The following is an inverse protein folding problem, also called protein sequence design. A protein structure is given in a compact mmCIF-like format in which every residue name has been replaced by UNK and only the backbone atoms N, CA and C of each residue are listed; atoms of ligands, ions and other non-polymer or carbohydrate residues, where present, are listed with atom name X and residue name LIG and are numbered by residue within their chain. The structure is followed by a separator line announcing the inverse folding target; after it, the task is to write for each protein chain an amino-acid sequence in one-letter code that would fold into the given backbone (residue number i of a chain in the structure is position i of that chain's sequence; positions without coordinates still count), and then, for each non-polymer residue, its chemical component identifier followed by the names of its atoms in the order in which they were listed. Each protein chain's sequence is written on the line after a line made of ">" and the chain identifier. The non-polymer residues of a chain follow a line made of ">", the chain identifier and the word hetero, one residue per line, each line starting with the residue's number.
data_IF_613954680550
#
_entry.id   IF_613954680550
#
_cell.length_a   1.000
_cell.length_b   1.000
_cell.length_c   1.000
_cell.angle_alpha   90.00
_cell.angle_beta   90.00
_cell.angle_gamma   90.00
#
_symmetry.space_group_name_H-M   'P 1'
#
loop_
_entity.id
_entity.type
_entity.pdbx_description
1 polymer ?
#
# COMPACT_ATOMS: atom_id res chain seq x y z
N UNK A 1 -37.70 -11.53 -37.23
CA UNK A 1 -36.56 -12.40 -36.82
C UNK A 1 -37.28 -11.98 -34.88
N UNK A 2 -37.56 -13.35 -34.48
CA UNK A 2 -38.32 -13.95 -33.07
C UNK A 2 -36.86 -13.95 -32.27
N UNK A 3 -36.77 -13.61 -31.34
CA UNK A 3 -35.63 -13.63 -31.25
C UNK A 3 -35.91 -14.71 -29.25
N UNK A 4 -35.27 -15.60 -29.26
CA UNK A 4 -35.53 -16.42 -27.97
C UNK A 4 -35.72 -15.95 -26.72
N UNK A 5 -37.09 -16.07 -26.30
CA UNK A 5 -37.32 -15.86 -24.77
C UNK A 5 -36.69 -16.65 -23.88
N UNK A 6 -35.26 -16.26 -23.26
CA UNK A 6 -35.11 -17.12 -22.37
C UNK A 6 -36.14 -17.60 -20.87
N UNK A 7 -36.69 -18.67 -20.57
CA UNK A 7 -37.44 -18.34 -18.82
C UNK A 7 -36.01 -18.10 -18.09
N UNK A 8 -37.29 -17.12 -16.66
CA UNK A 8 -36.36 -17.00 -16.22
C UNK A 8 -36.43 -17.98 -15.14
N UNK A 9 -35.24 -18.05 -14.55
CA UNK A 9 -35.03 -19.26 -13.34
C UNK A 9 -35.82 -19.31 -12.15
N UNK A 10 -36.67 -18.29 -11.81
CA UNK A 10 -37.29 -17.73 -10.44
C UNK A 10 -39.07 -17.75 -10.73
N UNK A 11 -39.17 -18.65 -10.47
CA UNK A 11 -41.42 -18.47 -10.41
C UNK A 11 -40.96 -17.97 -8.94
N UNK A 12 -42.19 -16.51 -9.18
CA UNK A 12 -42.13 -16.18 -8.00
C UNK A 12 -43.34 -16.78 -7.29
N UNK A 13 -43.15 -17.76 -6.58
CA UNK A 13 -43.89 -18.84 -5.56
C UNK A 13 -44.03 -17.44 -4.63
N UNK A 14 -45.63 -17.89 -3.90
CA UNK A 14 -46.19 -16.94 -2.40
C UNK A 14 -45.02 -16.77 -1.35
N UNK A 15 -44.76 -15.55 -1.18
CA UNK A 15 -43.58 -15.82 0.11
C UNK A 15 -45.12 -16.69 1.46
N UNK A 16 -43.74 -17.80 1.52
CA UNK A 16 -44.35 -18.49 3.07
C UNK A 16 -43.57 -17.34 3.95
N UNK A 17 -44.84 -17.65 5.22
CA UNK A 17 -45.15 -16.41 5.72
C UNK A 17 -44.20 -16.94 7.33
N UNK A 18 -43.23 -16.55 7.06
CA UNK A 18 -42.09 -16.80 8.16
C UNK A 18 -41.86 -16.11 9.59
N UNK A 19 -41.71 -16.50 10.66
CA UNK A 19 -42.10 -16.46 12.13
C UNK A 19 -41.71 -14.42 11.88
N UNK A 20 -42.41 -13.57 13.16
CA UNK A 20 -42.00 -12.19 12.87
C UNK A 20 -41.09 -11.62 14.21
N UNK A 21 -39.98 -12.15 13.69
CA UNK A 21 -39.10 -11.45 14.78
C UNK A 21 -38.24 -10.67 14.12
N UNK A 22 -38.10 -10.29 12.75
CA UNK A 22 -36.92 -9.82 11.52
C UNK A 22 -38.10 -8.50 11.02
N UNK A 23 -37.18 -7.41 10.53
CA UNK A 23 -37.34 -6.24 9.73
C UNK A 23 -37.92 -6.78 8.04
N UNK A 24 -38.93 -6.35 7.61
CA UNK A 24 -39.64 -7.47 6.64
C UNK A 24 -39.07 -5.75 5.25
N UNK A 25 -38.54 -6.04 4.56
CA UNK A 25 -38.14 -5.20 3.33
C UNK A 25 -39.36 -5.84 2.30
N UNK A 26 -39.81 -4.23 1.85
CA UNK A 26 -40.58 -4.66 0.78
C UNK A 26 -39.75 -5.46 -0.84
N UNK A 27 -40.70 -6.57 -1.13
CA UNK A 27 -40.13 -7.07 -2.08
C UNK A 27 -39.56 -6.15 -3.45
N UNK A 28 -38.74 -6.39 -4.10
CA UNK A 28 -38.75 -4.98 -5.15
C UNK A 28 -38.78 -5.47 -6.62
N UNK A 29 -39.50 -6.80 -6.80
CA UNK A 29 -40.03 -7.49 -8.19
C UNK A 29 -41.49 -7.78 -8.06
N UNK A 30 -42.49 -7.20 -7.26
CA UNK A 30 -43.92 -7.34 -7.11
C UNK A 30 -44.48 -6.57 -7.65
N UNK A 31 -44.68 -6.74 -9.33
CA UNK A 31 -44.92 -5.73 -10.20
C UNK A 31 -46.91 -5.69 -9.41
N UNK A 32 -47.27 -4.91 -9.45
CA UNK A 32 -48.88 -4.69 -9.24
C UNK A 32 -49.64 -5.20 -9.93
N UNK A 33 -50.38 -6.10 -10.05
CA UNK A 33 -51.93 -6.04 -11.55
C UNK A 33 -52.57 -5.10 -11.64
N UNK A 34 -52.07 -4.55 -12.42
CA UNK A 34 -53.26 -3.77 -13.38
C UNK A 34 -52.17 -2.80 -13.83
N UNK A 35 -51.54 -2.93 -14.33
CA UNK A 35 -50.71 -1.68 -15.15
C UNK A 35 -49.76 -2.03 -16.15
N UNK A 36 -50.62 -2.84 -16.93
CA UNK A 36 -49.68 -3.61 -18.08
C UNK A 36 -50.17 -2.04 -19.37
N UNK A 37 -49.14 -1.82 -19.75
CA UNK A 37 -49.04 -0.97 -21.26
C UNK A 37 -49.29 0.32 -21.06
N UNK A 38 -49.15 0.96 -20.77
CA UNK A 38 -48.46 2.52 -20.97
C UNK A 38 -47.43 3.32 -20.89
N UNK A 39 -46.72 3.27 -19.99
CA UNK A 39 -45.74 4.26 -19.01
C UNK A 39 -44.33 3.62 -19.65
N UNK A 40 -44.16 2.75 -19.76
CA UNK A 40 -42.29 1.76 -19.79
C UNK A 40 -41.68 2.59 -21.04
N UNK A 41 -41.72 3.81 -21.94
CA UNK A 41 -40.57 3.84 -22.94
C UNK A 41 -40.40 5.63 -23.16
N UNK A 42 -40.86 6.35 -21.64
CA UNK A 42 -40.54 7.67 -22.03
C UNK A 42 -39.64 7.93 -20.69
N UNK A 43 -39.98 7.84 -19.68
CA UNK A 43 -38.73 7.78 -18.38
C UNK A 43 -37.66 7.33 -18.14
N UNK A 44 -37.29 6.05 -19.28
CA UNK A 44 -35.83 5.34 -19.21
C UNK A 44 -34.59 6.18 -20.12
N UNK A 45 -35.31 6.89 -21.08
CA UNK A 45 -34.75 8.02 -22.09
C UNK A 45 -34.20 9.25 -21.34
N UNK A 46 -35.26 9.79 -20.56
CA UNK A 46 -35.05 11.21 -19.70
C UNK A 46 -34.01 10.94 -18.59
N UNK A 47 -33.90 9.43 -17.79
CA UNK A 47 -33.13 9.19 -16.92
C UNK A 47 -31.85 9.05 -17.50
N UNK A 48 -31.53 8.33 -18.92
CA UNK A 48 -30.24 8.21 -19.27
C UNK A 48 -29.77 9.14 -19.91
N UNK A 49 -30.29 10.19 -20.41
CA UNK A 49 -29.62 11.73 -20.85
C UNK A 49 -29.27 12.21 -19.42
N UNK A 50 -29.89 12.41 -18.50
CA UNK A 50 -29.14 12.90 -17.04
C UNK A 50 -28.29 12.48 -16.76
N UNK A 51 -27.87 10.99 -16.83
CA UNK A 51 -26.58 10.36 -16.94
C UNK A 51 -25.87 10.56 -17.47
N UNK A 52 -26.09 10.67 -18.63
CA UNK A 52 -24.74 10.98 -19.73
C UNK A 52 -24.59 12.32 -19.55
N UNK A 53 -25.22 13.24 -19.12
CA UNK A 53 -24.94 14.60 -18.98
C UNK A 53 -23.99 14.82 -17.69
N UNK A 54 -24.41 14.38 -16.93
CA UNK A 54 -23.34 13.95 -15.12
C UNK A 54 -22.13 13.95 -15.92
N UNK A 55 -22.10 12.39 -16.61
CA UNK A 55 -20.36 12.03 -16.57
C UNK A 55 -19.88 12.64 -17.24
N UNK A 56 -20.67 13.60 -18.57
CA UNK A 56 -19.63 14.20 -19.25
C UNK A 56 -19.58 15.86 -18.82
N UNK A 57 -20.03 15.52 -17.49
CA UNK A 57 -19.93 17.09 -16.52
C UNK A 57 -18.27 16.37 -15.83
N UNK A 58 -18.48 15.62 -15.09
CA UNK A 58 -17.50 14.60 -14.60
C UNK A 58 -16.27 14.14 -15.27
N UNK A 59 -16.57 14.40 -16.78
CA UNK A 59 -15.19 13.96 -17.58
C UNK A 59 -14.71 15.44 -17.58
N UNK A 60 -15.52 16.62 -17.63
CA UNK A 60 -15.02 18.31 -18.11
C UNK A 60 -13.87 18.55 -17.38
N UNK A 61 -14.66 18.12 -15.71
CA UNK A 61 -13.95 18.57 -14.42
C UNK A 61 -12.45 17.70 -14.35
N UNK A 62 -12.93 16.40 -14.56
CA UNK A 62 -11.59 15.51 -14.36
C UNK A 62 -10.30 15.96 -15.42
N UNK A 63 -10.50 16.63 -16.30
CA UNK A 63 -9.79 17.12 -17.55
C UNK A 63 -9.30 18.19 -17.01
N UNK A 64 -9.89 19.21 -16.64
CA UNK A 64 -9.34 20.69 -16.21
C UNK A 64 -9.02 20.29 -14.84
N UNK A 65 -8.92 19.14 -13.99
CA UNK A 65 -8.24 19.10 -12.78
C UNK A 65 -7.09 18.29 -13.01
N UNK A 66 -6.89 17.75 -14.06
CA UNK A 66 -5.76 17.25 -14.72
C UNK A 66 -4.65 18.01 -15.14
N UNK A 67 -5.28 19.37 -16.25
CA UNK A 67 -4.81 20.44 -17.05
C UNK A 67 -3.90 21.22 -15.59
N UNK A 68 -4.65 21.36 -14.26
CA UNK A 68 -4.46 22.39 -13.04
C UNK A 68 -3.17 21.84 -12.47
N UNK A 69 -3.10 20.23 -12.24
CA UNK A 69 -2.13 19.52 -11.84
C UNK A 69 -0.84 19.48 -12.65
N UNK A 70 -0.79 19.87 -13.66
CA UNK A 70 0.11 19.41 -15.13
C UNK A 70 0.80 20.87 -15.34
N UNK A 71 -0.35 22.10 -15.23
CA UNK A 71 0.45 23.16 -15.02
C UNK A 71 1.28 23.41 -13.92
N UNK A 72 0.41 23.29 -12.16
CA UNK A 72 1.07 22.96 -11.25
C UNK A 72 2.78 22.59 -11.21
N UNK A 73 2.71 21.65 -11.54
CA UNK A 73 3.99 20.59 -11.66
C UNK A 73 4.82 21.22 -12.53
N UNK A 74 4.62 21.69 -13.38
CA UNK A 74 5.13 22.64 -14.41
C UNK A 74 5.43 23.90 -13.73
N UNK A 75 5.23 24.66 -12.92
CA UNK A 75 5.22 25.72 -12.11
C UNK A 75 5.90 25.61 -11.40
N UNK A 76 6.09 24.33 -10.63
CA UNK A 76 6.91 23.55 -9.34
C UNK A 76 8.51 23.33 -9.79
N UNK A 77 8.53 22.51 -11.15
CA UNK A 77 9.69 21.92 -11.87
C UNK A 77 10.08 23.41 -12.68
N UNK A 78 10.10 24.95 -12.70
CA UNK A 78 10.42 26.10 -13.03
C UNK A 78 11.95 26.58 -11.66
N UNK A 79 13.10 26.41 -12.41
CA UNK A 79 14.01 27.09 -11.33
C UNK A 79 14.40 28.26 -11.47
N UNK A 80 13.87 29.03 -10.51
CA UNK A 80 14.11 30.58 -10.36
C UNK A 80 15.28 31.09 -10.40
N UNK A 81 16.03 31.36 -11.93
CA UNK A 81 16.54 32.73 -12.68
C UNK A 81 17.45 32.42 -12.07
N UNK A 82 18.87 33.50 -12.77
CA UNK A 82 18.71 34.07 -13.87
C UNK A 82 20.10 34.14 -15.40
N UNK A 83 19.75 33.48 -16.54
CA UNK A 83 20.72 33.57 -17.30
C UNK A 83 20.98 35.02 -17.85
N UNK A 84 22.49 35.69 -17.59
CA UNK A 84 23.05 36.47 -18.36
C UNK A 84 24.14 36.21 -18.61
N UNK A 85 24.38 36.60 -20.11
CA UNK A 85 25.20 36.09 -20.84
C UNK A 85 26.66 36.76 -21.01
N UNK A 86 27.84 35.90 -21.13
CA UNK A 86 29.19 36.34 -21.97
C UNK A 86 30.10 36.49 -21.17
N UNK A 87 31.53 36.44 -21.11
CA UNK A 87 32.14 35.08 -22.10
C UNK A 87 33.45 34.39 -21.28
N UNK A 88 34.39 33.43 -21.83
CA UNK A 88 35.25 33.37 -21.21
C UNK A 88 36.76 33.86 -20.92
N UNK A 89 37.14 32.95 -19.80
CA UNK A 89 38.69 33.12 -19.69
C UNK A 89 39.24 32.35 -18.30
N UNK A 90 40.06 31.51 -18.49
CA UNK A 90 41.17 31.19 -17.36
C UNK A 90 40.99 30.25 -16.69
N UNK A 91 41.60 29.04 -16.63
CA UNK A 91 41.94 27.92 -15.71
C UNK A 91 42.72 28.78 -14.37
N UNK A 92 42.07 27.92 -13.48
CA UNK A 92 43.07 27.97 -12.13
C UNK A 92 42.32 26.71 -10.79
N UNK A 93 42.90 25.46 -10.55
CA UNK A 93 42.88 24.48 -9.87
C UNK A 93 43.00 25.05 -8.33
N UNK A 94 41.96 25.05 -7.82
CA UNK A 94 41.45 24.82 -6.28
C UNK A 94 40.87 24.04 -5.55
N UNK A 95 40.37 23.09 -4.68
CA UNK A 95 39.30 22.38 -4.26
C UNK A 95 38.68 22.99 -3.67
N UNK A 96 37.45 23.86 -3.66
CA UNK A 96 36.70 24.23 -2.30
C UNK A 96 35.63 22.96 -2.41
N UNK A 97 35.07 22.85 -1.13
CA UNK A 97 34.53 22.02 -0.85
C UNK A 97 33.06 21.39 -1.74
N UNK A 98 33.24 20.63 -2.30
CA UNK A 98 31.75 19.90 -2.61
C UNK A 98 31.34 19.23 -1.41
N UNK A 99 30.16 19.88 -1.38
CA UNK A 99 28.86 19.41 -0.73
C UNK A 99 28.77 17.77 -1.02
N UNK A 100 28.37 16.95 -0.07
CA UNK A 100 28.47 15.28 -0.44
C UNK A 100 27.36 14.77 -1.42
N UNK A 101 27.92 14.03 -2.71
CA UNK A 101 26.88 13.83 -3.80
C UNK A 101 26.58 12.95 -3.35
N UNK A 102 26.65 12.24 -2.56
CA UNK A 102 25.81 10.57 -2.38
C UNK A 102 24.60 11.16 -1.51
N UNK A 103 23.70 12.18 -0.97
CA UNK A 103 22.73 11.81 0.09
C UNK A 103 21.20 12.21 -1.30
N UNK A 104 21.38 12.88 -2.47
CA UNK A 104 20.71 13.23 -3.68
C UNK A 104 20.13 11.48 -4.00
N UNK A 105 21.63 10.69 -4.19
CA UNK A 105 21.51 9.39 -5.48
C UNK A 105 20.42 8.56 -4.28
N UNK A 106 20.07 8.37 -2.94
CA UNK A 106 19.18 7.64 -2.33
C UNK A 106 18.11 7.93 -2.34
N UNK A 107 17.23 9.33 -2.42
CA UNK A 107 16.30 10.11 -2.59
C UNK A 107 15.55 9.78 -4.09
N UNK A 108 16.73 9.87 -5.22
CA UNK A 108 15.66 9.57 -6.22
C UNK A 108 15.66 8.12 -6.35
N UNK A 109 16.52 7.09 -5.78
CA UNK A 109 15.95 5.85 -5.53
C UNK A 109 14.83 5.31 -5.24
N UNK A 110 14.70 5.92 -4.06
CA UNK A 110 13.26 5.30 -3.51
C UNK A 110 12.14 5.65 -3.62
N UNK A 111 12.18 7.18 -4.64
CA UNK A 111 11.36 7.34 -5.49
C UNK A 111 10.97 6.26 -6.14
N UNK A 112 12.25 5.82 -7.27
CA UNK A 112 11.99 4.79 -8.42
C UNK A 112 11.56 3.58 -8.16
N UNK A 113 12.31 3.00 -6.83
CA UNK A 113 11.93 1.85 -6.04
C UNK A 113 10.42 1.76 -5.73
N UNK A 114 9.21 2.97 -5.73
CA UNK A 114 8.19 3.38 -4.90
C UNK A 114 7.37 3.47 -6.11
N UNK A 115 8.11 3.84 -7.45
CA UNK A 115 7.21 4.83 -8.91
C UNK A 115 6.47 5.60 -8.14
N UNK A 116 6.74 6.75 -7.28
CA UNK A 116 6.19 7.81 -6.75
C UNK A 116 7.29 8.83 -7.06
N UNK A 117 7.15 10.05 -8.25
CA UNK A 117 7.56 10.92 -8.37
C UNK A 117 7.72 12.51 -7.46
N UNK A 118 9.12 12.20 -6.59
CA UNK A 118 9.94 14.02 -6.29
C UNK A 118 9.34 13.91 -4.78
N UNK A 119 10.81 13.75 -4.16
CA UNK A 119 11.13 14.52 -3.11
C UNK A 119 10.18 14.25 -1.83
N UNK A 120 9.29 13.78 -1.63
CA UNK A 120 8.05 13.40 -0.80
C UNK A 120 8.14 12.62 0.25
N UNK A 121 8.20 12.41 1.44
CA UNK A 121 8.60 11.77 2.25
C UNK A 121 7.16 10.88 2.24
N UNK A 122 7.89 9.48 2.42
CA UNK A 122 7.15 8.26 2.19
C UNK A 122 6.61 7.76 3.28
N UNK A 123 5.17 7.22 3.67
CA UNK A 123 4.75 6.82 4.54
C UNK A 123 4.24 5.26 4.56
N UNK A 124 5.22 4.38 5.34
CA UNK A 124 4.81 3.21 5.82
C UNK A 124 4.28 2.69 6.66
N UNK A 125 3.07 2.19 6.53
CA UNK A 125 2.33 2.06 7.94
C UNK A 125 2.30 0.29 7.68
N UNK A 126 2.95 -0.35 9.00
CA UNK A 126 2.56 -1.80 9.12
C UNK A 126 1.80 -2.41 10.57
N UNK A 127 0.42 -2.77 10.26
CA UNK A 127 -0.75 -3.27 11.08
C UNK A 127 -0.69 -4.96 11.36
N UNK A 128 0.16 -5.08 12.93
CA UNK A 128 0.07 -6.33 13.26
C UNK A 128 -0.40 -6.52 14.60
N UNK A 129 -0.54 -7.42 15.23
CA UNK A 129 -0.60 -8.19 16.52
C UNK A 129 0.26 -8.54 17.31
N UNK A 130 0.07 -7.81 18.54
CA UNK A 130 0.87 -7.87 19.56
C UNK A 130 1.22 -9.15 20.37
N UNK A 131 0.25 -9.87 19.83
CA UNK A 131 0.84 -11.50 20.29
C UNK A 131 1.49 -12.20 19.28
N UNK A 132 1.53 -12.23 17.87
CA UNK A 132 2.70 -12.12 17.21
C UNK A 132 3.30 -11.01 16.30
N UNK A 133 4.38 -10.67 17.15
CA UNK A 133 5.21 -9.33 16.85
C UNK A 133 5.97 -9.67 15.41
N UNK A 134 5.99 -9.25 13.97
CA UNK A 134 6.71 -9.14 12.98
C UNK A 134 8.58 -8.51 13.07
N UNK A 135 9.06 -9.49 13.93
CA UNK A 135 10.38 -9.50 14.35
C UNK A 135 11.21 -9.28 13.19
N UNK A 136 10.93 -9.88 11.90
CA UNK A 136 11.67 -9.67 10.64
C UNK A 136 11.67 -7.79 10.01
N UNK A 137 10.60 -7.25 10.68
CA UNK A 137 10.28 -6.06 10.36
C UNK A 137 10.63 -5.16 10.88
N UNK A 138 11.10 -5.35 12.36
CA UNK A 138 12.02 -4.93 13.47
C UNK A 138 13.44 -4.78 13.28
N UNK A 139 14.04 -5.86 12.82
CA UNK A 139 15.46 -6.11 12.08
C UNK A 139 15.71 -5.44 10.49
N UNK A 140 14.53 -5.12 9.63
CA UNK A 140 14.69 -4.64 8.27
C UNK A 140 14.37 -3.36 8.81
N UNK A 141 13.91 -2.41 9.57
CA UNK A 141 14.05 -1.31 10.21
C UNK A 141 15.45 -0.26 10.50
N UNK A 142 16.28 -1.22 10.88
CA UNK A 142 17.32 -1.42 11.37
C UNK A 142 17.96 -1.19 9.89
N UNK A 143 18.18 -1.81 9.77
CA UNK A 143 18.90 -1.65 7.62
C UNK A 143 18.38 -1.11 7.46
N UNK A 144 16.78 -0.18 6.84
CA UNK A 144 16.28 0.93 6.48
C UNK A 144 16.96 2.10 7.02
N UNK A 145 17.55 2.34 8.64
CA UNK A 145 17.79 3.54 8.83
C UNK A 145 19.83 3.31 8.31
N UNK A 146 20.03 2.32 8.15
CA UNK A 146 21.25 2.49 7.55
C UNK A 146 21.37 3.29 6.48
N UNK A 147 20.27 3.50 5.96
CA UNK A 147 20.10 3.90 4.50
C UNK A 147 19.48 5.37 3.79
N UNK A 148 18.52 5.44 5.02
CA UNK A 148 17.47 6.42 4.98
C UNK A 148 17.47 7.12 6.30
N UNK A 149 16.74 8.46 6.15
CA UNK A 149 16.34 8.91 7.20
C UNK A 149 14.71 8.60 7.42
N UNK A 150 14.76 7.65 8.28
CA UNK A 150 13.51 6.99 9.20
C UNK A 150 12.76 8.00 10.21
N UNK A 151 12.06 8.27 10.06
CA UNK A 151 10.91 8.69 11.02
C UNK A 151 9.95 7.41 11.42
N UNK A 152 10.19 7.27 12.72
CA UNK A 152 9.48 6.16 13.55
C UNK A 152 8.42 6.38 14.24
N UNK A 153 7.28 5.76 14.21
CA UNK A 153 5.91 6.22 15.14
C UNK A 153 5.17 4.24 15.50
N UNK A 154 4.93 4.49 17.09
CA UNK A 154 4.20 3.17 17.37
C UNK A 154 2.96 3.73 17.94
N UNK A 155 2.08 3.41 17.15
CA UNK A 155 0.57 3.48 17.79
C UNK A 155 -0.07 1.83 18.65
N UNK A 156 -0.60 2.09 19.57
CA UNK A 156 -1.70 1.15 19.68
C UNK A 156 -3.65 1.07 19.30
N UNK A 157 -4.11 0.75 18.69
CA UNK A 157 -5.44 0.62 18.11
C UNK A 157 -6.10 0.46 19.42
N UNK A 158 -7.32 1.36 18.94
CA UNK A 158 -8.69 1.19 19.90
C UNK A 158 -9.22 -0.24 20.41
N UNK A 159 -8.86 -1.49 19.34
CA UNK A 159 -9.51 -2.41 19.85
C UNK A 159 -8.39 -3.76 20.55
N UNK A 160 -7.14 -3.11 21.18
CA UNK A 160 -6.38 -3.42 22.20
C UNK A 160 -6.65 -3.74 23.05
N UNK A 161 -7.10 -4.82 23.85
CA UNK A 161 -7.78 -4.66 25.12
C UNK A 161 -6.96 -5.49 26.05
N UNK A 162 -5.98 -6.10 25.76
CA UNK A 162 -4.50 -6.40 26.41
C UNK A 162 -3.69 -5.27 26.35
N UNK A 163 -2.90 -5.07 27.71
CA UNK A 163 -1.53 -4.11 27.74
C UNK A 163 -0.62 -4.80 26.38
N UNK A 164 -0.13 -3.73 25.79
CA UNK A 164 0.79 -3.94 25.47
C UNK A 164 2.63 -3.52 25.70
N UNK A 165 2.89 -4.94 25.99
CA UNK A 165 4.33 -4.55 26.32
C UNK A 165 5.43 -3.77 26.43
N UNK A 166 6.17 -2.70 27.18
CA UNK A 166 6.98 -1.28 27.09
C UNK A 166 7.85 -1.98 25.41
N UNK A 167 8.45 -3.32 25.73
CA UNK A 167 9.31 -3.14 24.68
C UNK A 167 8.41 -3.70 23.12
N UNK A 168 7.58 -4.01 23.05
CA UNK A 168 6.92 -3.41 21.96
C UNK A 168 6.65 -2.25 21.49
N UNK A 169 6.03 -1.07 22.81
CA UNK A 169 5.89 0.32 22.49
C UNK A 169 7.45 1.07 21.86
N UNK A 170 8.12 0.27 22.20
CA UNK A 170 9.60 1.55 21.76
C UNK A 170 10.55 -0.12 20.96
N UNK A 171 9.68 -0.88 20.19
CA UNK A 171 10.57 -1.65 19.57
C UNK A 171 11.09 -1.08 18.08
N UNK A 172 10.82 0.16 17.85
CA UNK A 172 11.21 1.02 16.67
C UNK A 172 12.72 1.55 17.42
N UNK A 173 12.62 1.90 18.50
CA UNK A 173 13.72 2.82 19.53
C UNK A 173 12.67 3.80 19.67
N UNK A 174 13.29 4.73 20.46
CA UNK A 174 12.58 6.08 20.91
C UNK A 174 11.81 7.03 20.50
N UNK A 175 10.63 7.89 20.34
CA UNK A 175 10.12 8.63 19.83
C UNK A 175 11.61 9.75 19.67
N UNK A 176 11.99 10.27 18.21
CA UNK A 176 12.12 11.11 18.14
C UNK A 176 11.65 13.05 18.53
N UNK A 177 11.65 13.50 19.73
CA UNK A 177 10.76 14.39 20.77
C UNK A 177 11.14 15.49 19.45
N UNK A 178 11.88 16.00 18.31
CA UNK A 178 12.19 17.63 17.76
C UNK A 178 11.96 17.34 16.57
N UNK A 179 12.27 16.21 15.47
CA UNK A 179 12.30 16.40 14.33
C UNK A 179 11.05 16.95 13.74
N UNK A 180 11.48 17.20 12.46
CA UNK A 180 10.39 17.45 11.32
C UNK A 180 10.22 16.30 10.54
N UNK A 181 8.78 16.24 10.03
CA UNK A 181 8.94 15.05 9.36
C UNK A 181 9.45 15.72 7.87
N UNK A 182 9.43 16.83 7.14
CA UNK A 182 10.31 17.30 6.50
C UNK A 182 11.67 16.78 6.24
N UNK A 183 12.34 16.15 7.69
CA UNK A 183 13.54 16.11 7.43
C UNK A 183 13.24 14.69 7.45
N UNK A 184 12.51 13.82 7.41
CA UNK A 184 12.73 12.69 7.14
C UNK A 184 12.59 12.03 5.74
N UNK A 185 12.66 11.12 4.81
CA UNK A 185 12.59 10.37 3.49
C UNK A 185 11.43 9.60 3.64
N UNK A 186 11.54 8.51 4.90
CA UNK A 186 10.99 7.51 4.94
C UNK A 186 9.86 8.00 6.10
N UNK A 187 8.73 7.80 6.81
CA UNK A 187 8.33 7.02 8.24
C UNK A 187 7.67 5.74 8.02
N UNK A 188 8.30 4.93 9.29
CA UNK A 188 7.80 3.73 9.04
C UNK A 188 6.81 3.99 10.77
N UNK A 189 5.63 3.19 10.30
CA UNK A 189 4.56 3.41 11.01
C UNK A 189 4.21 1.77 11.86
N UNK A 190 4.57 1.57 12.97
CA UNK A 190 3.82 0.33 13.07
C UNK A 190 2.20 0.68 13.97
N UNK A 191 1.42 -0.50 13.95
CA UNK A 191 -0.04 -0.06 14.77
C UNK A 191 -0.18 -1.37 15.20
N UNK A 192 -0.20 -1.77 16.49
CA UNK A 192 -0.72 -2.61 17.16
C UNK A 192 -2.51 -2.53 17.26
N UNK A 193 -2.39 -3.69 16.52
CA UNK A 193 -3.87 -4.51 16.23
C UNK A 193 -4.62 -5.45 16.98
N UNK A 194 -5.38 -5.51 17.99
CA UNK A 194 -5.91 -6.90 18.60
C UNK A 194 -6.79 -7.62 17.63
N UNK A 195 -6.15 -8.57 16.99
CA UNK A 195 -7.15 -9.52 16.20
C UNK A 195 -6.63 -10.98 15.81
N UNK A 196 -6.89 -12.17 16.09
CA UNK A 196 -6.44 -13.46 16.15
C UNK A 196 -5.82 -13.95 15.07
N UNK A 197 -6.37 -13.63 13.84
CA UNK A 197 -6.51 -13.84 12.32
C UNK A 197 -5.70 -12.94 11.89
N UNK A 198 -5.43 -11.59 12.71
CA UNK A 198 -4.15 -10.57 11.35
C UNK A 198 -2.96 -10.86 11.08
N UNK A 199 -2.79 -11.29 9.97
CA UNK A 199 -1.21 -11.20 9.61
C UNK A 199 -1.13 -10.15 9.34
N UNK A 200 0.47 -9.86 9.70
CA UNK A 200 0.97 -9.00 8.94
C UNK A 200 0.85 -7.90 7.67
N UNK A 201 0.76 -6.40 7.79
CA UNK A 201 -0.25 -5.87 6.87
C UNK A 201 0.74 -4.66 6.35
N UNK A 202 0.96 -4.35 5.34
CA UNK A 202 1.39 -3.03 5.45
C UNK A 202 1.08 -2.09 3.82
N UNK A 203 1.15 -0.80 4.10
CA UNK A 203 0.60 0.02 3.43
C UNK A 203 1.90 0.62 3.00
N UNK A 204 1.60 1.62 1.55
CA UNK A 204 2.82 2.45 1.50
C UNK A 204 1.94 3.93 1.25
N UNK A 205 0.52 3.69 1.32
CA UNK A 205 -0.05 5.32 0.92
C UNK A 205 -1.57 4.68 1.37
N UNK A 206 -2.41 5.38 2.46
CA UNK A 206 -3.44 5.00 3.05
C UNK A 206 -4.10 4.92 2.17
N UNK A 207 -4.28 5.85 1.08
CA UNK A 207 -5.56 6.05 0.32
C UNK A 207 -5.88 5.41 -0.73
N UNK A 208 -4.82 5.29 -1.22
CA UNK A 208 -4.99 4.57 -2.94
C UNK A 208 -4.08 2.69 -3.14
N UNK A 209 -3.21 2.43 -1.95
CA UNK A 209 -2.68 1.04 -1.72
C UNK A 209 -3.43 -0.40 -1.91
N UNK A 210 -3.33 -1.17 -2.20
CA UNK A 210 -3.88 -2.80 -2.32
C UNK A 210 -2.55 -3.13 -0.97
N UNK A 211 -3.38 -3.54 0.62
CA UNK A 211 -2.45 -4.01 1.09
C UNK A 211 -1.54 -5.02 1.07
N UNK A 212 0.05 -5.09 1.67
CA UNK A 212 0.57 -6.07 1.38
C UNK A 212 0.56 -7.35 2.64
N UNK A 213 0.12 -8.32 2.75
CA UNK A 213 -0.36 -9.14 3.68
C UNK A 213 0.95 -10.60 3.59
N UNK A 214 1.19 -10.67 5.14
CA UNK A 214 1.63 -11.93 5.27
C UNK A 214 3.26 -11.22 5.52
N UNK A 215 3.82 -11.40 7.11
CA UNK A 215 5.35 -10.74 7.78
C UNK A 215 6.06 -11.40 6.12
N UNK A 216 6.49 -12.83 5.44
CA UNK A 216 7.44 -12.41 4.69
C UNK A 216 7.56 -11.34 3.34
N UNK A 217 6.31 -11.51 2.93
CA UNK A 217 5.74 -10.50 2.11
C UNK A 217 6.19 -8.91 1.73
N UNK A 218 6.04 -8.44 3.75
CA UNK A 218 6.38 -7.13 4.39
C UNK A 218 7.86 -6.70 4.07
N UNK A 219 8.85 -8.10 4.49
CA UNK A 219 10.02 -8.31 4.77
C UNK A 219 10.46 -8.24 3.25
N UNK A 220 10.01 -8.98 2.20
CA UNK A 220 10.43 -9.07 1.12
C UNK A 220 10.63 -7.39 0.36
N UNK A 221 9.63 -7.08 0.87
CA UNK A 221 9.15 -5.37 0.47
C UNK A 221 10.01 -4.03 0.91
N UNK A 222 10.32 -4.22 2.26
CA UNK A 222 11.48 -3.48 3.06
C UNK A 222 12.56 -3.74 2.30
N UNK A 223 13.22 -5.26 2.12
CA UNK A 223 13.96 -5.31 1.81
C UNK A 223 14.58 -5.27 0.50
N UNK A 224 13.74 -4.96 -0.29
CA UNK A 224 13.89 -4.16 -1.67
C UNK A 224 14.03 -2.72 -1.75
N UNK A 225 12.97 -2.46 -0.84
CA UNK A 225 13.41 -0.58 -0.76
C UNK A 225 14.76 -0.63 0.48
N UNK A 226 15.41 -1.43 1.15
CA UNK A 226 16.68 -1.14 1.56
C UNK A 226 17.53 -1.02 0.33
N UNK A 227 17.18 -1.40 -0.68
CA UNK A 227 18.03 -2.17 -2.22
C UNK A 227 19.59 -2.87 -1.71
N UNK A 228 18.95 -4.42 -1.22
CA UNK A 228 19.74 -4.94 -0.56
C UNK A 228 19.50 -6.52 -1.80
N UNK A 229 18.55 -6.35 -2.61
CA UNK A 229 17.86 -7.41 -3.78
C UNK A 229 18.90 -7.18 -4.80
N UNK A 230 19.46 -8.55 -4.81
CA UNK A 230 20.30 -9.58 -5.79
C UNK A 230 19.49 -9.20 -6.99
N UNK A 231 20.76 -8.49 -8.28
CA UNK A 231 20.12 -8.49 -9.57
C UNK A 231 20.15 -9.82 -10.18
N UNK A 232 20.80 -11.04 -9.98
CA UNK A 232 20.56 -12.65 -10.61
C UNK A 232 19.62 -12.87 -9.93
N UNK A 233 18.53 -13.38 -11.35
CA UNK A 233 17.02 -13.45 -11.17
C UNK A 233 17.13 -15.15 -9.73
N UNK A 234 18.07 -16.25 -10.23
CA UNK A 234 18.09 -17.26 -9.96
C UNK A 234 18.41 -16.60 -8.27
N UNK A 235 19.68 -16.31 -8.20
CA UNK A 235 19.66 -15.78 -6.53
C UNK A 235 18.50 -15.41 -5.97
N UNK A 236 17.82 -13.98 -6.63
CA UNK A 236 16.64 -13.48 -6.39
C UNK A 236 15.40 -14.52 -6.00
N UNK A 237 14.95 -15.51 -6.90
CA UNK A 237 14.39 -15.94 -6.45
C UNK A 237 14.80 -17.58 -5.49
N UNK A 238 15.86 -18.25 -5.18
CA UNK A 238 16.42 -18.56 -3.87
C UNK A 238 16.71 -17.78 -2.77
N UNK A 239 16.45 -16.40 -2.83
CA UNK A 239 16.02 -15.71 -1.64
C UNK A 239 14.46 -16.16 -0.90
N UNK A 240 13.52 -15.81 -2.42
CA UNK A 240 12.12 -15.55 -1.90
C UNK A 240 11.71 -16.89 -1.69
N UNK A 241 12.89 -18.28 -2.02
CA UNK A 241 12.47 -19.56 -1.40
C UNK A 241 12.56 -19.53 -0.32
N UNK A 242 13.86 -19.03 0.12
CA UNK A 242 13.82 -19.44 1.62
C UNK A 242 13.28 -18.51 2.76
N UNK A 243 12.77 -17.01 2.39
CA UNK A 243 11.44 -16.40 2.80
C UNK A 243 10.21 -17.28 3.06
N UNK A 244 9.69 -18.12 1.86
CA UNK A 244 8.88 -19.22 2.21
C UNK A 244 9.04 -20.17 2.95
N UNK A 245 9.91 -20.81 2.95
CA UNK A 245 10.42 -22.15 3.88
C UNK A 245 10.45 -21.64 5.18
N UNK A 246 10.91 -20.26 5.63
CA UNK A 246 10.88 -19.61 7.20
C UNK A 246 9.41 -19.06 7.21
N UNK A 247 8.20 -18.91 6.23
CA UNK A 247 7.55 -18.27 7.14
C UNK A 247 6.18 -19.71 6.80
N UNK A 248 6.14 -20.32 6.03
CA UNK A 248 5.47 -21.32 5.62
C UNK A 248 5.48 -22.97 6.25
N UNK A 249 6.86 -22.94 6.12
CA UNK A 249 7.36 -24.43 6.42
C UNK A 249 7.99 -24.38 8.21
N UNK A 250 8.91 -23.54 8.19
CA UNK A 250 9.85 -23.28 10.00
C UNK A 250 8.85 -22.86 10.90
N UNK A 251 7.91 -22.10 10.90
CA UNK A 251 7.24 -20.71 11.78
C UNK A 251 5.81 -21.85 12.41
N UNK A 252 5.00 -22.49 11.33
CA UNK A 252 4.18 -23.39 11.90
C UNK A 252 4.22 -24.74 12.35
N UNK A 253 5.91 -25.10 11.85
CA UNK A 253 5.89 -26.53 11.81
C UNK A 253 6.38 -27.17 12.99
N UNK A 254 6.31 -28.66 13.11
CA UNK A 254 6.48 -29.30 14.61
C UNK A 254 7.68 -29.78 14.21
N UNK A 255 8.36 -30.62 15.37
CA UNK A 255 9.65 -30.61 15.90
C UNK A 255 10.65 -31.42 14.60
N UNK A 256 9.70 -32.17 14.06
CA UNK A 256 10.20 -33.07 12.93
C UNK A 256 10.76 -32.28 11.01
N UNK A 257 9.49 -31.58 11.06
CA UNK A 257 9.99 -30.39 10.03
C UNK A 257 10.78 -29.02 10.31
N UNK A 258 11.04 -29.21 11.69
CA UNK A 258 11.76 -28.27 11.93
C UNK A 258 13.28 -28.93 11.60
N UNK A 259 13.05 -29.84 12.37
CA UNK A 259 14.59 -30.77 11.94
C UNK A 259 14.96 -30.59 10.55
N UNK A 260 13.71 -31.17 9.58
CA UNK A 260 14.05 -31.20 8.48
C UNK A 260 14.82 -30.11 7.91
N UNK A 261 14.36 -28.88 8.14
CA UNK A 261 14.48 -27.61 7.41
C UNK A 261 15.70 -27.56 7.69
N UNK A 262 16.69 -27.51 9.37
CA UNK A 262 17.91 -27.16 10.21
C UNK A 262 18.75 -28.01 9.16
N UNK A 263 18.43 -28.93 8.28
CA UNK A 263 19.49 -29.85 7.86
C UNK A 263 19.63 -29.57 6.28
N UNK A 264 18.60 -28.75 6.02
CA UNK A 264 18.71 -28.25 4.72
C UNK A 264 19.82 -27.16 5.09
N UNK A 265 19.07 -26.05 6.13
CA UNK A 265 19.90 -25.26 6.16
C UNK A 265 21.39 -24.78 6.66
N UNK A 266 21.77 -26.20 7.37
CA UNK A 266 22.89 -26.76 7.24
C UNK A 266 23.82 -26.69 6.25
N UNK A 267 23.31 -27.60 5.36
CA UNK A 267 23.90 -27.78 4.15
C UNK A 267 24.45 -26.85 3.13
N UNK A 268 23.64 -25.96 3.26
CA UNK A 268 23.55 -24.63 2.32
C UNK A 268 24.54 -23.66 2.84
N UNK A 269 24.70 -23.51 4.27
CA UNK A 269 25.42 -22.29 5.25
C UNK A 269 27.10 -23.30 4.76
N UNK A 270 27.60 -24.46 4.89
CA UNK A 270 28.27 -25.43 4.56
C UNK A 270 29.30 -25.04 3.52
N UNK A 271 28.42 -24.61 2.51
CA UNK A 271 28.92 -23.97 1.42
C UNK A 271 29.54 -22.89 1.01
#
# INVERSE_FOLDING_TARGET
>A
INMYKVKPFYSSAPLEDLPGCMYRLPGVHAAPPGVAAAAASQGEDATLLELEQRQEAMLRRLHKLRDEVDDLARAVLVPSGPQSSAPAAGASSSPQLRSCPAHHQHVGQLDTILGMGGGVVHDIVVVASPARPPLSVIVLHELLRHRYRVLTAVHVHSNVTAPVPPALRLCLGPPSANDSRSDHQLVLTIIWKDDSMLRPELRVDVTHACPVLGEGNVARFLWALAGATRSDPVARTQDDAWVDVAMLQLLPAGPKERASVLKVLNAELGR
#
